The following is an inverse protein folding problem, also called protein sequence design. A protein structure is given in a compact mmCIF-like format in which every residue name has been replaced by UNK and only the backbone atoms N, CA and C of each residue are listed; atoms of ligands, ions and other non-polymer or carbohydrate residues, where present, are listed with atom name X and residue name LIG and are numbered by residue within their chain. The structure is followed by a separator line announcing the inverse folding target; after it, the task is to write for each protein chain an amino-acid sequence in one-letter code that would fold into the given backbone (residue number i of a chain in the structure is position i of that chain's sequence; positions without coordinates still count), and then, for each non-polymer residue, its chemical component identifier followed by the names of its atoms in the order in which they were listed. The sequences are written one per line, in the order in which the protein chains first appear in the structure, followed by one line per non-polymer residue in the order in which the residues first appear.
data_IF_474008418667
#
_entry.id   IF_474008418667
#
_cell.length_a   1.000
_cell.length_b   1.000
_cell.length_c   1.000
_cell.angle_alpha   90.00
_cell.angle_beta   90.00
_cell.angle_gamma   90.00
#
_symmetry.space_group_name_H-M   'P 1'
#
loop_
_entity.id
_entity.type
_entity.pdbx_description
1 polymer ?
#
# COMPACT_ATOMS: atom_id res chain seq x y z
N UNK A 1 -6.94 -22.63 -25.74
CA UNK A 1 -6.89 -22.30 -24.00
C UNK A 1 -8.23 -21.20 -23.90
N UNK A 2 -8.93 -21.43 -23.04
CA UNK A 2 -9.97 -20.06 -22.72
C UNK A 2 -9.54 -19.34 -21.80
N UNK A 3 -9.76 -17.86 -21.71
CA UNK A 3 -9.31 -16.85 -20.87
C UNK A 3 -10.27 -15.85 -20.16
N UNK A 4 -10.22 -14.92 -19.84
CA UNK A 4 -11.23 -13.94 -19.35
C UNK A 4 -10.04 -12.60 -19.18
N UNK A 5 -9.47 -11.47 -20.10
CA UNK A 5 -9.05 -10.83 -19.06
C UNK A 5 -9.75 -9.90 -18.26
N UNK A 6 -9.55 -9.96 -16.86
CA UNK A 6 -10.81 -9.48 -15.89
C UNK A 6 -10.60 -7.66 -15.70
N UNK A 7 -9.25 -7.05 -15.65
CA UNK A 7 -8.76 -6.25 -15.04
C UNK A 7 -7.23 -6.03 -16.06
N UNK A 8 -6.95 -4.47 -16.07
CA UNK A 8 -5.48 -3.83 -16.69
C UNK A 8 -5.72 -2.36 -16.27
N UNK A 9 -4.88 -2.51 -15.33
CA UNK A 9 -4.67 -1.17 -14.59
C UNK A 9 -3.14 -0.50 -13.89
N UNK A 10 -3.15 0.57 -13.42
CA UNK A 10 -1.49 0.97 -13.24
C UNK A 10 -1.32 0.58 -11.78
N UNK A 11 -0.24 1.03 -11.58
CA UNK A 11 0.33 0.00 -10.03
C UNK A 11 1.11 1.26 -10.23
N UNK A 12 1.33 1.88 -9.04
CA UNK A 12 2.18 3.40 -8.63
C UNK A 12 3.23 2.91 -8.04
N UNK A 13 3.48 1.70 -6.70
CA UNK A 13 3.94 1.15 -5.36
C UNK A 13 3.74 0.18 -5.32
N UNK A 14 3.90 0.19 -3.96
CA UNK A 14 3.71 -1.29 -2.88
C UNK A 14 2.29 -1.93 -3.60
N UNK A 15 2.36 -2.84 -3.58
CA UNK A 15 1.48 -3.90 -4.32
C UNK A 15 1.39 -5.29 -3.61
N UNK A 16 0.26 -6.27 -3.58
CA UNK A 16 0.59 -7.67 -3.53
C UNK A 16 1.14 -8.80 -4.55
N UNK A 17 1.61 -7.99 -5.45
CA UNK A 17 2.60 -8.87 -6.59
C UNK A 17 4.07 -8.16 -6.24
N UNK A 18 4.51 -7.16 -5.88
CA UNK A 18 5.79 -6.10 -5.82
C UNK A 18 5.66 -5.05 -5.39
N UNK A 19 7.19 -3.97 -5.51
CA UNK A 19 6.91 -2.54 -4.84
C UNK A 19 6.97 -1.84 -6.01
N UNK A 20 7.76 -2.51 -7.33
CA UNK A 20 7.67 -1.36 -8.34
C UNK A 20 6.37 -0.79 -9.26
N UNK A 21 6.37 0.45 -9.48
CA UNK A 21 5.81 1.26 -10.29
C UNK A 21 5.28 0.04 -11.80
N UNK A 22 4.14 -0.54 -12.29
CA UNK A 22 4.31 -0.51 -13.66
C UNK A 22 2.70 -0.95 -13.69
N UNK A 23 2.34 -1.72 -14.93
CA UNK A 23 0.99 -2.56 -15.36
C UNK A 23 0.82 -3.41 -14.60
N UNK A 24 -0.43 -3.95 -14.33
CA UNK A 24 -1.21 -5.27 -13.55
C UNK A 24 -2.19 -5.68 -14.81
N UNK A 25 -2.43 -7.19 -15.44
CA UNK A 25 -3.60 -7.41 -15.92
C UNK A 25 -4.22 -8.34 -14.73
N UNK A 26 -5.01 -9.14 -14.74
CA UNK A 26 -5.81 -9.93 -13.84
C UNK A 26 -6.59 -10.61 -15.20
N UNK A 27 -6.49 -12.20 -14.75
CA UNK A 27 -6.92 -12.97 -16.03
C UNK A 27 -7.47 -14.08 -15.25
N UNK A 28 -8.86 -14.10 -15.82
CA UNK A 28 -9.56 -15.95 -15.20
C UNK A 28 -9.40 -17.21 -16.41
N UNK A 29 -8.38 -17.90 -15.71
CA UNK A 29 -8.04 -18.97 -16.55
C UNK A 29 -7.92 -20.60 -16.23
N UNK A 30 -8.38 -21.84 -16.58
CA UNK A 30 -8.23 -22.85 -15.33
C UNK A 30 -6.71 -22.95 -14.50
N UNK A 31 -6.12 -23.15 -13.44
CA UNK A 31 -5.05 -23.36 -12.99
C UNK A 31 -4.38 -24.56 -13.65
N UNK A 32 -4.81 -25.15 -14.33
CA UNK A 32 -3.83 -26.25 -15.10
C UNK A 32 -3.08 -25.31 -16.32
N UNK A 33 -3.86 -24.39 -16.57
CA UNK A 33 -3.06 -23.86 -18.00
C UNK A 33 -2.27 -22.55 -17.18
N UNK A 34 -2.28 -22.21 -16.12
CA UNK A 34 -1.32 -21.06 -15.52
C UNK A 34 -0.12 -20.93 -15.68
N UNK A 35 0.61 -21.94 -15.72
CA UNK A 35 2.07 -21.99 -16.12
C UNK A 35 2.81 -21.53 -17.20
N UNK A 36 1.64 -22.74 -18.39
CA UNK A 36 2.07 -22.33 -19.39
C UNK A 36 1.37 -20.75 -20.02
N UNK A 37 0.18 -20.46 -19.66
CA UNK A 37 -0.01 -18.94 -20.20
C UNK A 37 1.12 -17.90 -19.46
N UNK A 38 1.97 -18.15 -18.48
CA UNK A 38 2.18 -17.37 -17.73
C UNK A 38 4.02 -16.94 -18.91
N UNK A 39 4.12 -18.56 -19.06
CA UNK A 39 5.58 -18.88 -19.56
C UNK A 39 5.14 -17.65 -21.32
N UNK A 40 4.55 -17.79 -21.64
CA UNK A 40 3.76 -17.10 -23.21
C UNK A 40 3.76 -15.71 -23.10
N UNK A 41 2.87 -15.50 -22.17
CA UNK A 41 2.73 -13.83 -21.67
C UNK A 41 4.19 -13.38 -21.46
N UNK A 42 5.26 -14.17 -20.52
CA UNK A 42 6.57 -13.44 -19.96
C UNK A 42 7.41 -13.90 -21.56
N UNK A 43 7.63 -14.22 -22.30
CA UNK A 43 7.87 -14.70 -24.23
C UNK A 43 7.68 -13.54 -24.49
N UNK A 44 6.58 -13.10 -24.98
CA UNK A 44 6.08 -11.95 -25.25
C UNK A 44 6.21 -9.99 -25.70
N UNK A 45 5.98 -10.17 -23.91
CA UNK A 45 6.13 -8.93 -23.09
C UNK A 45 7.79 -8.71 -23.09
N UNK A 46 8.76 -9.80 -23.08
CA UNK A 46 10.36 -9.82 -22.49
C UNK A 46 10.78 -9.39 -24.05
N UNK A 47 10.25 -10.02 -25.31
CA UNK A 47 10.53 -9.56 -26.52
C UNK A 47 10.13 -8.23 -26.71
N UNK A 48 9.04 -7.77 -26.53
CA UNK A 48 8.87 -6.08 -27.09
C UNK A 48 9.31 -5.27 -25.87
N UNK A 49 9.46 -5.75 -25.11
CA UNK A 49 10.62 -4.83 -23.57
C UNK A 49 12.21 -4.43 -24.39
N UNK A 50 12.35 -6.16 -24.41
CA UNK A 50 13.89 -5.63 -25.23
C UNK A 50 14.13 -5.17 -26.52
N UNK A 51 13.18 -5.98 -27.46
CA UNK A 51 13.24 -4.67 -28.44
C UNK A 51 12.81 -2.93 -28.50
N UNK A 52 12.22 -2.67 -27.55
CA UNK A 52 12.72 -1.12 -27.37
C UNK A 52 14.08 -0.71 -26.22
N UNK A 53 14.58 -1.81 -25.99
CA UNK A 53 15.98 -1.45 -25.34
C UNK A 53 15.28 -1.50 -23.84
N UNK A 54 14.34 -1.73 -22.90
CA UNK A 54 14.28 -1.57 -21.82
C UNK A 54 14.65 -2.92 -21.24
N UNK A 55 14.81 -2.59 -19.56
CA UNK A 55 15.14 -3.41 -18.41
C UNK A 55 14.16 -4.35 -18.08
N UNK A 56 14.32 -5.66 -18.33
CA UNK A 56 12.48 -6.43 -17.66
C UNK A 56 13.15 -6.78 -16.41
N UNK A 57 11.65 -6.75 -15.75
CA UNK A 57 11.93 -7.21 -14.64
C UNK A 57 10.11 -7.49 -14.57
N UNK A 58 9.72 -8.93 -14.57
CA UNK A 58 8.58 -9.95 -14.62
C UNK A 58 8.33 -9.61 -13.04
N UNK A 59 6.65 -9.87 -12.78
CA UNK A 59 5.89 -10.48 -11.80
C UNK A 59 4.86 -11.14 -11.99
N UNK A 60 4.62 -12.28 -10.67
CA UNK A 60 3.31 -12.75 -11.21
C UNK A 60 2.56 -13.28 -9.65
N UNK A 61 1.44 -13.23 -9.54
CA UNK A 61 0.98 -14.01 -8.53
C UNK A 61 -0.35 -15.02 -8.79
N UNK A 62 -0.39 -16.16 -8.98
CA UNK A 62 -1.18 -17.34 -9.58
C UNK A 62 -2.48 -17.59 -8.15
N UNK A 63 -3.57 -17.04 -8.10
CA UNK A 63 -4.38 -17.71 -7.08
C UNK A 63 -5.79 -18.63 -7.98
N UNK A 64 -6.59 -19.53 -7.37
CA UNK A 64 -7.27 -20.37 -7.76
C UNK A 64 -8.02 -19.83 -8.63
N UNK A 65 -8.25 -19.90 -9.85
CA UNK A 65 -8.87 -19.80 -10.94
C UNK A 65 -8.46 -18.02 -11.65
N UNK A 66 -7.20 -17.83 -11.23
CA UNK A 66 -6.30 -16.86 -12.48
C UNK A 66 -5.10 -16.85 -11.85
N UNK A 67 -4.80 -15.38 -12.77
CA UNK A 67 -3.55 -15.11 -12.87
C UNK A 67 -3.09 -13.76 -12.79
N UNK A 68 -2.64 -13.24 -11.98
CA UNK A 68 -1.87 -11.72 -12.06
C UNK A 68 -0.54 -11.59 -12.50
N UNK A 69 -0.66 -10.57 -13.83
CA UNK A 69 0.72 -10.78 -14.41
C UNK A 69 1.34 -9.41 -14.90
N UNK A 70 2.39 -9.13 -14.26
CA UNK A 70 2.97 -7.53 -14.13
C UNK A 70 4.61 -6.97 -14.68
N UNK A 71 5.25 -6.26 -14.89
CA UNK A 71 6.01 -5.55 -15.58
C UNK A 71 6.52 -4.13 -15.20
N UNK A 72 8.09 -4.19 -15.07
CA UNK A 72 8.35 -2.53 -14.50
C UNK A 72 7.92 -1.65 -15.32
N UNK A 73 7.97 -0.26 -14.98
CA UNK A 73 7.81 0.38 -15.95
C UNK A 73 7.79 2.10 -15.17
N UNK A 74 8.52 3.08 -16.28
CA UNK A 74 8.64 4.59 -15.24
C UNK A 74 6.99 5.33 -15.15
N UNK A 75 7.18 5.81 -14.19
CA UNK A 75 5.95 6.39 -13.55
C UNK A 75 5.47 7.26 -14.78
N UNK A 76 6.25 8.13 -15.85
CA UNK A 76 5.54 8.89 -16.75
C UNK A 76 5.05 8.08 -17.76
N UNK A 77 5.10 6.77 -18.33
CA UNK A 77 4.24 5.87 -19.17
C UNK A 77 3.65 4.48 -18.67
N UNK A 78 3.22 4.85 -18.04
CA UNK A 78 2.27 3.75 -17.45
C UNK A 78 0.97 3.42 -18.13
N UNK A 79 0.39 4.28 -18.99
CA UNK A 79 -0.89 4.23 -19.62
C UNK A 79 -0.53 3.57 -21.05
N UNK A 80 1.02 3.85 -21.47
CA UNK A 80 0.99 2.88 -22.50
C UNK A 80 1.73 1.24 -22.12
N UNK A 81 1.84 1.32 -21.15
CA UNK A 81 2.69 -0.08 -20.35
C UNK A 81 1.49 -0.61 -20.25
N UNK A 82 0.35 -0.15 -19.94
CA UNK A 82 -0.92 -0.75 -19.81
C UNK A 82 -1.29 -1.92 -20.94
N UNK A 83 -1.43 -0.46 -22.05
CA UNK A 83 -1.49 -1.28 -23.69
C UNK A 83 -0.59 -2.33 -23.96
N UNK A 84 0.61 -2.30 -23.41
CA UNK A 84 2.06 -3.40 -23.95
C UNK A 84 1.40 -4.70 -23.50
N UNK A 85 0.66 -4.25 -22.06
CA UNK A 85 0.38 -5.76 -21.21
C UNK A 85 -1.03 -6.45 -21.96
N UNK A 86 -1.86 -5.45 -22.12
CA UNK A 86 -2.74 -6.05 -23.28
C UNK A 86 -2.49 -7.04 -24.50
N UNK A 87 -1.55 -6.23 -25.24
CA UNK A 87 -0.99 -6.53 -26.41
C UNK A 87 -0.10 -7.97 -25.83
N UNK A 88 0.74 -8.06 -24.76
CA UNK A 88 1.59 -9.23 -24.43
C UNK A 88 0.40 -10.57 -24.25
N UNK A 89 -1.05 -9.96 -23.27
CA UNK A 89 -1.77 -11.23 -23.52
C UNK A 89 -2.07 -11.84 -24.57
N UNK A 90 -2.69 -11.00 -25.88
CA UNK A 90 -3.62 -11.29 -27.19
C UNK A 90 -2.05 -11.45 -27.97
N UNK A 91 -1.23 -11.31 -27.68
CA UNK A 91 0.19 -12.28 -28.47
C UNK A 91 -0.02 -14.03 -27.44
N UNK A 92 0.20 -13.64 -26.68
CA UNK A 92 0.17 -15.24 -25.69
C UNK A 92 -0.77 -16.20 -26.38
N UNK A 93 -2.17 -15.31 -26.09
CA UNK A 93 -3.86 -15.86 -26.50
C UNK A 93 -3.39 -16.57 -27.83
N UNK A 94 -2.96 -15.69 -28.78
CA UNK A 94 -2.81 -15.79 -30.82
C UNK A 94 -1.94 -17.18 -30.79
N UNK A 95 -0.91 -17.08 -30.30
CA UNK A 95 0.11 -18.55 -29.86
C UNK A 95 -0.45 -20.12 -29.60
N UNK A 96 -1.06 -19.76 -27.84
CA UNK A 96 -1.83 -20.54 -27.98
C UNK A 96 -2.86 -21.61 -28.58
N UNK A 97 -3.57 -20.62 -29.17
CA UNK A 97 -4.69 -21.05 -29.94
C UNK A 97 -4.13 -21.04 -31.22
N UNK A 98 -3.16 -21.03 -31.98
CA UNK A 98 -2.86 -20.94 -33.20
C UNK A 98 -3.15 -20.35 -34.04
N UNK A 99 -3.70 -19.03 -33.84
CA UNK A 99 -4.15 -17.82 -34.50
C UNK A 99 -3.18 -17.46 -35.07
N UNK A 100 -3.94 -16.15 -35.81
CA UNK A 100 -2.70 -15.09 -36.82
C UNK A 100 -1.77 -14.50 -35.65
N UNK A 101 -0.63 -14.32 -35.90
CA UNK A 101 0.49 -13.62 -34.54
C UNK A 101 0.31 -12.60 -34.69
N UNK A 102 0.66 -11.47 -33.48
CA UNK A 102 0.76 -10.00 -33.51
C UNK A 102 2.09 -9.73 -34.15
N UNK A 103 1.92 -8.55 -35.28
CA UNK A 103 3.39 -8.01 -35.51
C UNK A 103 4.30 -7.56 -34.51
N UNK A 104 5.42 -8.13 -33.93
CA UNK A 104 6.15 -8.26 -33.02
C UNK A 104 7.14 -6.25 -33.36
N UNK A 105 7.54 -6.33 -34.90
CA UNK A 105 8.16 -5.05 -35.01
C UNK A 105 7.47 -3.53 -35.31
N UNK A 106 6.29 -4.37 -35.89
CA UNK A 106 4.99 -3.15 -35.97
C UNK A 106 4.62 -2.86 -34.23
N UNK A 107 4.25 -3.55 -33.46
CA UNK A 107 4.53 -3.13 -32.10
C UNK A 107 5.59 -2.16 -31.63
N UNK A 108 6.45 -3.05 -31.44
CA UNK A 108 7.66 -1.91 -31.23
C UNK A 108 7.78 -0.58 -31.58
N UNK A 109 7.57 -0.29 -32.71
CA UNK A 109 7.51 0.59 -33.71
C UNK A 109 6.55 1.64 -32.77
N UNK A 110 5.10 0.92 -33.09
CA UNK A 110 3.82 1.65 -32.88
C UNK A 110 3.86 2.23 -30.93
N UNK A 111 4.55 1.74 -30.09
CA UNK A 111 4.95 1.94 -28.51
C UNK A 111 5.74 2.62 -28.45
N UNK A 112 7.17 2.29 -29.23
CA UNK A 112 7.85 3.64 -28.66
C UNK A 112 7.90 4.73 -29.29
N UNK A 113 6.70 5.05 -29.90
CA UNK A 113 6.27 6.09 -30.49
C UNK A 113 5.00 6.47 -29.71
N UNK A 114 4.40 6.04 -28.79
CA UNK A 114 3.32 6.44 -27.99
C UNK A 114 4.18 6.73 -26.83
N UNK A 115 5.33 5.93 -26.43
CA UNK A 115 5.54 6.40 -24.81
C UNK A 115 6.44 7.43 -24.55
N UNK A 116 7.37 8.28 -26.19
CA UNK A 116 7.67 9.16 -26.41
C UNK A 116 6.71 10.59 -26.45
N UNK A 117 5.25 9.89 -26.52
CA UNK A 117 4.14 11.02 -26.46
C UNK A 117 3.78 11.32 -24.90
N UNK A 118 3.70 10.28 -24.10
CA UNK A 118 3.35 9.94 -22.85
C UNK A 118 4.22 10.72 -22.17
N UNK A 119 5.75 10.31 -22.19
CA UNK A 119 6.99 10.74 -21.55
C UNK A 119 6.96 12.37 -20.79
N UNK A 120 7.05 12.29 -19.87
CA UNK A 120 6.72 13.79 -19.11
C UNK A 120 8.32 13.73 -18.11
N UNK A 121 9.50 14.18 -19.09
CA UNK A 121 10.84 14.27 -18.18
C UNK A 121 10.43 15.20 -16.92
N UNK A 122 10.26 16.69 -16.77
CA UNK A 122 9.69 17.11 -15.75
C UNK A 122 9.64 16.13 -14.56
N UNK A 123 8.74 15.52 -14.06
CA UNK A 123 7.84 14.13 -13.04
C UNK A 123 9.06 13.67 -13.00
N UNK A 124 9.90 13.08 -13.88
CA UNK A 124 10.95 11.54 -13.72
C UNK A 124 12.44 12.68 -12.46
N UNK A 125 12.62 14.06 -13.16
CA UNK A 125 13.55 14.80 -12.72
C UNK A 125 13.29 15.01 -11.36
N UNK A 126 11.96 15.68 -10.80
CA UNK A 126 11.17 15.74 -9.60
C UNK A 126 11.38 14.31 -9.02
N UNK A 127 11.06 13.52 -8.78
CA UNK A 127 10.99 12.06 -8.45
C UNK A 127 12.49 11.91 -7.77
N UNK A 128 13.01 11.78 -9.06
CA UNK A 128 14.74 11.72 -8.45
C UNK A 128 15.42 12.79 -7.71
N UNK A 129 14.80 14.26 -7.75
CA UNK A 129 15.32 15.13 -7.20
C UNK A 129 14.78 15.02 -5.44
N UNK A 130 13.62 14.18 -5.36
CA UNK A 130 13.16 14.14 -4.13
C UNK A 130 13.43 13.05 -3.65
N UNK A 131 13.91 11.59 -4.02
CA UNK A 131 14.56 10.54 -4.17
C UNK A 131 16.17 10.94 -3.37
N UNK A 132 16.71 11.73 -4.17
CA UNK A 132 18.28 12.25 -3.37
C UNK A 132 18.08 13.00 -1.99
N UNK A 133 16.79 13.21 -1.98
CA UNK A 133 16.97 13.84 -0.53
C UNK A 133 16.10 13.43 0.45
N UNK A 134 16.15 12.08 0.14
CA UNK A 134 14.51 11.29 1.13
C UNK A 134 13.53 11.87 1.62
N UNK A 135 12.87 12.77 0.38
CA UNK A 135 11.67 13.36 1.05
C UNK A 135 10.63 12.63 -0.01
N UNK A 136 9.60 12.89 1.06
CA UNK A 136 8.28 11.61 -0.23
C UNK A 136 8.04 12.76 -1.27
N UNK A 137 7.31 11.46 -2.41
CA UNK A 137 7.10 12.39 -3.65
C UNK A 137 5.79 11.26 -4.06
N UNK A 138 4.89 11.98 -4.33
CA UNK A 138 3.55 11.40 -4.17
C UNK A 138 2.87 12.12 -6.38
N UNK A 139 2.30 11.13 -6.42
CA UNK A 139 1.74 11.29 -7.92
C UNK A 139 0.47 10.56 -8.32
N UNK A 140 -0.47 11.51 -9.01
CA UNK A 140 -1.87 10.94 -9.66
C UNK A 140 -1.69 11.38 -10.84
N UNK A 141 -2.97 11.06 -11.53
CA UNK A 141 -3.47 11.19 -12.72
C UNK A 141 -3.24 13.26 -13.24
N UNK A 142 -3.84 13.69 -11.98
CA UNK A 142 -3.66 15.08 -11.79
C UNK A 142 -3.05 16.23 -11.72
N UNK A 143 -1.97 15.89 -10.44
CA UNK A 143 -0.88 16.00 -9.78
C UNK A 143 -0.12 15.37 -9.00
N UNK A 144 1.60 16.48 -9.18
CA UNK A 144 2.35 15.58 -8.19
C UNK A 144 2.52 16.37 -7.58
N UNK A 145 3.26 16.17 -6.17
CA UNK A 145 3.76 16.90 -4.79
C UNK A 145 4.69 16.15 -4.34
N UNK A 146 5.85 16.95 -3.17
CA UNK A 146 6.68 16.43 -2.39
C UNK A 146 6.56 16.65 -1.28
N UNK A 147 6.95 16.07 -0.52
CA UNK A 147 6.63 16.25 1.20
C UNK A 147 5.14 15.92 1.64
N UNK A 148 4.76 16.30 3.09
CA UNK A 148 3.40 15.98 2.85
C UNK A 148 3.25 16.93 4.35
N UNK A 149 1.69 17.07 4.42
CA UNK A 149 0.71 17.98 5.41
C UNK A 149 1.08 19.55 4.97
N UNK A 150 1.72 20.31 5.88
CA UNK A 150 2.40 21.26 6.05
C UNK A 150 3.62 21.79 5.40
N UNK A 151 4.04 20.81 5.11
CA UNK A 151 5.55 20.36 4.78
C UNK A 151 5.34 20.11 2.65
N UNK A 152 3.99 20.35 2.49
CA UNK A 152 3.67 19.58 1.05
C UNK A 152 3.54 20.94 -0.01
N UNK A 153 4.39 20.94 -0.90
CA UNK A 153 4.49 21.13 -1.92
C UNK A 153 3.26 20.38 -3.26
N UNK A 154 2.51 21.23 -3.86
CA UNK A 154 2.00 20.06 -4.92
C UNK A 154 1.88 21.19 -6.39
N UNK A 155 2.02 20.41 -7.83
CA UNK A 155 1.86 21.27 -8.60
C UNK A 155 0.91 20.51 -10.18
N UNK A 156 0.06 20.87 -10.43
CA UNK A 156 -0.77 19.80 -11.47
C UNK A 156 0.27 19.34 -12.59
N UNK A 157 0.05 17.87 -12.67
CA UNK A 157 0.69 16.75 -13.62
C UNK A 157 1.05 17.71 -15.17
N UNK A 158 0.13 18.89 -16.10
CA UNK A 158 0.36 19.71 -16.71
C UNK A 158 1.58 20.80 -17.11
N UNK A 159 1.44 21.37 -15.77
CA UNK A 159 2.24 22.34 -15.09
C UNK A 159 3.69 22.42 -14.09
N UNK A 160 4.38 21.76 -14.27
CA UNK A 160 5.61 21.16 -13.60
C UNK A 160 6.46 21.97 -13.00
N UNK A 161 7.28 22.26 -12.24
CA UNK A 161 8.32 23.58 -11.92
C UNK A 161 9.22 22.58 -12.45
N UNK A 162 10.35 22.81 -13.23
CA UNK A 162 12.09 22.62 -13.00
C UNK A 162 12.53 21.96 -11.18
N UNK A 163 13.23 21.03 -11.53
CA UNK A 163 13.12 20.11 -10.14
C UNK A 163 14.43 20.82 -9.24
N UNK A 164 15.14 21.96 -9.76
CA UNK A 164 16.33 22.86 -9.28
C UNK A 164 15.56 24.13 -8.56
N UNK A 165 13.98 24.49 -9.27
CA UNK A 165 13.28 25.47 -8.62
C UNK A 165 12.36 25.27 -7.55
N UNK A 166 12.26 24.46 -6.76
CA UNK A 166 11.73 23.91 -5.97
C UNK A 166 12.68 24.19 -4.65
N UNK A 167 11.48 24.82 -3.57
CA UNK A 167 12.03 25.46 -2.42
C UNK A 167 11.88 24.21 -1.39
N UNK A 168 12.96 22.90 -1.37
CA UNK A 168 13.43 22.04 -0.96
C UNK A 168 13.33 22.38 1.06
N UNK A 169 13.69 23.47 0.51
CA UNK A 169 14.39 23.59 2.27
C UNK A 169 12.89 23.67 3.22
N UNK A 170 11.84 24.26 2.51
CA UNK A 170 10.30 24.24 3.12
C UNK A 170 9.49 22.47 2.86
N UNK A 171 10.55 21.84 2.56
CA UNK A 171 9.55 20.20 2.14
C UNK A 171 10.18 19.59 3.20
N UNK A 172 9.16 18.87 3.95
CA UNK A 172 9.39 17.85 4.80
C UNK A 172 7.95 16.95 5.32
N UNK A 173 8.26 15.74 5.78
CA UNK A 173 7.29 14.68 6.29
C UNK A 173 6.38 15.07 7.83
N UNK A 174 5.02 14.91 7.25
CA UNK A 174 4.10 14.97 8.79
C UNK A 174 4.14 13.42 9.22
N UNK A 175 4.36 13.37 10.72
CA UNK A 175 4.12 12.17 11.21
C UNK A 175 2.88 11.44 10.64
N UNK A 176 2.88 9.99 9.93
CA UNK A 176 2.36 9.27 9.46
C UNK A 176 2.14 8.06 10.23
N UNK A 177 0.65 7.66 10.20
CA UNK A 177 0.34 6.12 10.48
C UNK A 177 -0.47 5.85 9.71
N UNK A 178 -0.24 4.69 9.43
CA UNK A 178 -1.38 4.10 8.69
C UNK A 178 -1.97 2.49 8.97
N UNK A 179 -3.28 2.14 9.35
CA UNK A 179 -3.90 1.21 9.27
C UNK A 179 -4.77 0.41 9.04
N UNK A 180 -4.44 -0.95 8.98
CA UNK A 180 -5.19 -1.80 8.36
C UNK A 180 -5.52 -3.08 9.37
N UNK A 181 -6.36 -4.16 8.40
CA UNK A 181 -7.24 -5.24 9.98
C UNK A 181 -8.44 -5.60 8.77
N UNK A 182 -8.86 -6.58 9.29
CA UNK A 182 -10.41 -6.94 8.68
C UNK A 182 -11.58 -5.85 9.66
N UNK A 183 -11.54 -6.16 10.99
CA UNK A 183 -11.88 -5.41 11.98
C UNK A 183 -11.32 -3.82 12.28
N UNK A 184 -12.30 -2.73 12.87
CA UNK A 184 -11.66 -2.21 14.07
C UNK A 184 -10.55 -0.95 13.33
N UNK A 185 -10.36 -0.88 11.88
CA UNK A 185 -9.72 0.10 11.34
C UNK A 185 -10.11 1.70 11.22
N UNK A 186 -11.22 1.61 11.29
CA UNK A 186 -11.94 2.72 11.48
C UNK A 186 -12.11 3.40 12.85
N UNK A 187 -12.35 2.67 13.77
CA UNK A 187 -12.19 2.79 15.02
C UNK A 187 -10.90 3.37 15.69
N UNK A 188 -10.02 2.41 14.99
CA UNK A 188 -8.62 3.17 15.38
C UNK A 188 -8.01 4.86 14.82
N UNK A 189 -8.45 4.76 13.63
CA UNK A 189 -8.10 6.19 13.35
C UNK A 189 -9.20 7.30 13.55
N UNK A 190 -10.50 6.80 14.11
CA UNK A 190 -11.03 7.81 15.26
C UNK A 190 -10.36 8.59 15.93
N UNK A 191 -9.69 6.99 17.01
CA UNK A 191 -8.84 7.09 18.47
C UNK A 191 -7.66 8.15 18.09
N UNK A 192 -7.27 7.65 17.59
CA UNK A 192 -6.26 8.36 16.76
C UNK A 192 -6.43 9.75 16.64
N UNK A 193 -7.33 9.89 15.72
CA UNK A 193 -7.52 11.55 15.32
C UNK A 193 -7.76 12.26 17.01
N UNK A 194 -8.80 11.38 17.31
CA UNK A 194 -8.99 12.26 18.73
C UNK A 194 -7.90 12.44 19.55
N UNK A 195 -6.61 11.62 19.76
CA UNK A 195 -5.74 12.10 19.93
C UNK A 195 -4.89 13.01 19.74
N UNK A 196 -4.74 13.17 18.27
CA UNK A 196 -4.19 14.38 17.63
C UNK A 196 -4.80 15.63 17.86
N UNK A 197 -6.11 15.44 18.12
CA UNK A 197 -7.04 16.68 18.26
C UNK A 197 -6.41 17.40 20.25
N UNK A 198 -6.25 16.28 21.16
CA UNK A 198 -5.83 16.78 22.20
C UNK A 198 -4.60 17.01 22.30
N UNK A 199 -3.73 16.77 21.26
CA UNK A 199 -2.28 17.24 21.29
C UNK A 199 -2.32 18.48 20.61
N UNK A 200 -3.50 19.36 20.57
CA UNK A 200 -3.50 20.75 19.62
C UNK A 200 -2.78 20.50 18.36
N UNK A 201 -2.66 19.81 17.44
CA UNK A 201 -2.73 19.38 15.91
C UNK A 201 -3.60 19.08 15.25
N UNK A 202 -3.17 19.56 13.97
CA UNK A 202 -4.66 19.35 12.81
C UNK A 202 -4.14 17.76 12.31
N UNK A 203 -5.22 16.58 12.49
CA UNK A 203 -5.17 15.47 11.93
C UNK A 203 -5.52 15.64 10.65
N UNK A 204 -5.10 14.92 9.47
CA UNK A 204 -5.53 14.66 8.45
C UNK A 204 -5.73 13.34 8.23
N UNK A 205 -7.38 12.40 8.01
CA UNK A 205 -7.57 11.43 8.23
C UNK A 205 -8.39 10.75 6.82
N UNK A 206 -8.18 9.57 6.05
CA UNK A 206 -8.93 8.75 5.15
C UNK A 206 -9.52 7.29 5.90
N UNK A 207 -10.60 7.56 5.48
CA UNK A 207 -11.63 5.72 6.00
C UNK A 207 -12.09 5.73 4.85
N UNK A 208 -13.10 4.82 5.71
CA UNK A 208 -14.19 3.64 4.73
C UNK A 208 -15.27 4.83 4.20
N UNK A 209 -15.40 5.82 5.58
CA UNK A 209 -16.89 6.88 5.51
C UNK A 209 -16.34 8.21 4.97
N UNK A 210 -15.16 8.99 5.21
CA UNK A 210 -15.13 10.04 4.86
C UNK A 210 -13.44 9.78 4.73
N UNK A 211 -13.35 11.30 3.48
CA UNK A 211 -11.95 11.95 3.86
C UNK A 211 -11.94 13.34 4.80
N UNK A 212 -11.05 13.20 5.80
CA UNK A 212 -11.88 14.56 6.71
C UNK A 212 -9.99 15.77 7.15
N UNK A 213 -9.95 16.15 7.33
CA UNK A 213 -9.15 17.20 7.51
C UNK A 213 -9.27 18.26 9.15
N UNK A 214 -8.86 18.16 10.25
CA UNK A 214 -9.28 18.97 11.60
C UNK A 214 -10.57 18.39 11.79
N UNK A 215 -11.66 19.24 11.82
CA UNK A 215 -13.00 19.21 11.94
C UNK A 215 -14.00 19.11 10.60
N UNK A 216 -13.20 19.31 9.96
CA UNK A 216 -13.81 19.52 8.17
C UNK A 216 -14.03 18.34 7.13
N UNK A 217 -14.66 17.79 6.52
CA UNK A 217 -15.26 16.38 6.06
C UNK A 217 -14.88 17.16 4.44
N UNK A 218 -14.04 16.69 3.67
CA UNK A 218 -13.54 17.24 2.45
C UNK A 218 -14.25 16.10 1.22
N UNK A 219 -14.82 15.31 1.85
CA UNK A 219 -15.82 13.96 0.83
C UNK A 219 -16.27 13.28 1.98
N UNK A 220 -17.15 12.26 1.40
CA UNK A 220 -18.33 11.56 2.11
C UNK A 220 -17.80 10.05 0.95
N UNK A 221 -17.77 8.94 1.83
CA UNK A 221 -17.94 7.77 1.35
C UNK A 221 -16.44 7.05 1.56
N UNK A 222 -16.11 5.83 0.55
CA UNK A 222 -14.84 4.89 0.96
C UNK A 222 -13.73 5.41 0.54
N UNK A 223 -13.14 6.21 1.35
CA UNK A 223 -11.44 6.88 1.24
C UNK A 223 -10.30 6.29 1.38
N UNK A 224 -10.68 4.42 1.56
CA UNK A 224 -9.61 4.06 2.57
C UNK A 224 -8.56 2.91 1.53
N UNK A 225 -7.78 3.61 0.11
CA UNK A 225 -7.42 3.23 -0.72
C UNK A 225 -5.73 4.69 -1.17
N UNK A 226 -5.29 4.61 -1.83
CA UNK A 226 -4.46 4.83 -2.27
C UNK A 226 -4.34 6.54 -2.39
N UNK A 227 -5.50 6.72 -3.31
CA UNK A 227 -6.27 7.94 -3.68
C UNK A 227 -6.45 9.19 -2.26
N UNK A 228 -7.11 8.41 -1.26
CA UNK A 228 -7.48 9.28 -0.16
C UNK A 228 -5.95 9.06 0.89
N UNK A 229 -5.37 8.69 0.56
CA UNK A 229 -4.04 8.72 1.43
C UNK A 229 -3.50 9.45 1.19
N UNK A 230 -3.38 9.85 -0.34
CA UNK A 230 -2.62 10.96 -1.19
C UNK A 230 -3.16 12.40 -0.90
N UNK A 231 -4.73 12.06 -0.89
CA UNK A 231 -5.25 13.48 -0.54
C UNK A 231 -5.18 14.45 0.85
N UNK A 232 -4.95 13.29 1.44
CA UNK A 232 -4.26 13.85 3.05
C UNK A 232 -3.39 14.25 2.97
N UNK A 233 -2.40 13.68 2.46
CA UNK A 233 -0.90 13.73 2.49
C UNK A 233 -0.58 14.97 1.70
N UNK A 234 -1.56 15.69 0.63
CA UNK A 234 -0.91 16.66 -0.38
C UNK A 234 -1.99 17.94 0.60
N UNK A 235 -3.04 18.12 1.35
CA UNK A 235 -3.32 18.86 2.24
C UNK A 235 -2.49 19.80 3.53
N UNK A 236 -2.55 20.79 3.06
CA UNK A 236 -1.16 22.12 3.93
C UNK A 236 -1.70 22.24 5.22
N UNK A 237 -2.94 22.00 5.45
CA UNK A 237 -3.42 21.89 7.22
C UNK A 237 -3.00 20.69 7.97
N UNK A 238 -2.94 19.87 6.82
CA UNK A 238 -2.87 18.69 8.25
C UNK A 238 -0.82 18.04 8.83
N UNK A 239 -1.35 18.68 9.77
CA UNK A 239 0.39 18.62 11.32
C UNK A 239 0.33 16.57 11.09
N UNK A 240 -0.40 15.89 11.37
CA UNK A 240 -0.36 14.43 11.76
C UNK A 240 -1.71 13.66 10.78
N UNK A 241 -0.76 12.45 10.04
CA UNK A 241 -1.79 11.94 8.73
C UNK A 241 -2.35 10.48 9.00
N UNK A 242 -3.29 10.09 9.04
CA UNK A 242 -4.15 8.67 9.82
C UNK A 242 -4.79 8.31 8.86
N UNK A 243 -3.91 7.30 8.03
CA UNK A 243 -4.45 7.04 6.82
C UNK A 243 -5.10 5.08 7.22
N UNK A 244 -6.50 4.89 7.06
CA UNK A 244 -7.10 3.79 6.88
C UNK A 244 -6.70 3.04 5.55
N UNK A 245 -6.51 1.70 5.78
CA UNK A 245 -5.90 1.15 4.33
C UNK A 245 -6.72 -0.27 4.45
N UNK A 246 -7.41 -0.31 3.18
CA UNK A 246 -8.29 -1.60 3.48
C UNK A 246 -8.21 -2.40 1.75
N UNK A 247 -8.33 -3.53 2.28
CA UNK A 247 -8.00 -4.82 1.30
C UNK A 247 -7.95 -4.26 -0.31
N UNK A 248 -8.93 -3.81 -0.42
CA UNK A 248 -9.94 -3.59 -1.81
C UNK A 248 -9.08 -2.75 -2.39
N UNK A 249 -8.17 -1.30 -1.57
CA UNK A 249 -7.78 -0.53 -1.58
C UNK A 249 -6.11 -0.91 -2.59
N UNK A 250 -5.79 -2.37 -1.65
CA UNK A 250 -4.26 -2.46 -1.85
C UNK A 250 -4.15 -3.78 -2.83
N UNK A 251 -5.16 -4.45 -3.70
CA UNK A 251 -6.01 -5.16 -4.26
C UNK A 251 -5.70 -4.51 -5.55
N UNK A 252 -6.65 -3.59 -5.77
CA UNK A 252 -6.56 -2.33 -7.08
C UNK A 252 -5.58 -1.71 -7.60
N UNK A 253 -4.76 -0.89 -6.69
CA UNK A 253 -4.25 -0.06 -6.53
C UNK A 253 -2.99 0.25 -5.79
N UNK A 254 -2.64 -0.99 -4.80
CA UNK A 254 -1.75 -1.01 -4.15
C UNK A 254 -1.56 -0.18 -2.52
N UNK A 255 -0.69 0.45 -2.22
CA UNK A 255 -0.52 1.10 -0.68
C UNK A 255 -0.62 3.19 -1.32
N UNK A 256 -1.14 3.42 -0.32
CA UNK A 256 -1.10 4.66 -0.31
C UNK A 256 0.50 5.50 -0.55
N UNK A 257 1.46 4.94 0.09
CA UNK A 257 2.85 5.65 0.29
C UNK A 257 3.91 4.59 -0.39
N UNK A 258 5.16 4.80 -0.57
CA UNK A 258 6.20 4.16 -0.46
C UNK A 258 6.74 3.72 0.29
N UNK A 259 7.89 2.40 0.48
CA UNK A 259 9.04 2.24 1.67
C UNK A 259 9.17 3.15 2.57
N UNK A 260 9.28 2.88 3.67
CA UNK A 260 9.26 3.51 4.78
C UNK A 260 8.91 5.58 4.93
N UNK A 261 8.01 5.38 4.08
CA UNK A 261 7.31 6.66 4.13
C UNK A 261 6.18 6.24 5.34
N UNK A 262 6.19 5.78 6.10
CA UNK A 262 4.93 6.14 7.61
C UNK A 262 6.03 5.77 8.48
N UNK A 263 5.75 6.49 9.39
CA UNK A 263 6.60 6.55 10.61
C UNK A 263 5.73 4.61 11.36
N UNK A 264 4.39 4.68 11.40
CA UNK A 264 3.98 2.99 12.02
C UNK A 264 3.14 2.76 11.03
N UNK A 265 2.99 1.59 10.68
CA UNK A 265 2.40 0.67 10.06
C UNK A 265 1.50 -0.39 11.12
N UNK A 266 -0.14 -0.28 11.14
CA UNK A 266 -0.29 -1.54 12.15
C UNK A 266 -1.20 -2.23 11.31
N UNK A 267 -1.19 -3.58 11.65
CA UNK A 267 -2.15 -4.54 10.56
C UNK A 267 -2.44 -5.58 12.45
N UNK A 268 -3.94 -4.53 12.30
CA UNK A 268 -4.50 -5.07 14.00
C UNK A 268 -5.21 -6.83 13.98
N UNK A 269 -6.15 -6.86 12.85
CA UNK A 269 -6.29 -8.12 13.02
C UNK A 269 -6.81 -8.82 11.82
N UNK A 270 -7.40 -10.38 11.48
CA UNK A 270 -7.13 -11.06 10.22
C UNK A 270 -8.31 -12.01 10.49
N UNK A 271 -9.50 -11.84 10.12
CA UNK A 271 -10.69 -12.75 9.66
C UNK A 271 -11.62 -12.61 8.53
N UNK A 272 -11.82 -13.82 8.26
CA UNK A 272 -12.77 -13.93 6.94
C UNK A 272 -13.42 -12.83 6.77
N UNK A 273 -13.18 -12.58 5.78
CA UNK A 273 -13.86 -11.48 4.79
C UNK A 273 -13.65 -11.08 3.50
N UNK A 274 -14.88 -10.73 2.66
CA UNK A 274 -15.06 -10.66 1.26
C UNK A 274 -13.84 -11.52 0.21
N UNK A 275 -13.98 -12.87 0.93
CA UNK A 275 -13.28 -14.23 -0.06
C UNK A 275 -14.04 -14.54 -1.20
N UNK A 276 -13.58 -14.93 -2.19
CA UNK A 276 -14.22 -15.24 -3.39
C UNK A 276 -13.66 -13.57 -4.68
N UNK A 277 -13.30 -12.85 -3.80
CA UNK A 277 -13.26 -11.58 -4.72
C UNK A 277 -11.54 -11.14 -4.96
N UNK A 278 -11.18 -10.71 -6.19
CA UNK A 278 -9.63 -10.07 -6.72
C UNK A 278 -8.50 -11.35 -6.31
N UNK A 279 -8.92 -12.62 -6.36
CA UNK A 279 -8.37 -13.48 -6.52
C UNK A 279 -7.50 -14.29 -4.64
N UNK A 280 -8.68 -13.76 -3.93
CA UNK A 280 -8.57 -14.06 -2.23
C UNK A 280 -9.92 -14.91 -1.88
N UNK A 281 -9.09 -16.24 -2.17
CA UNK A 281 -9.89 -17.46 -1.57
C UNK A 281 -9.66 -18.02 -0.23
N UNK A 282 -8.68 -17.64 0.49
CA UNK A 282 -8.79 -17.69 2.00
C UNK A 282 -8.00 -16.79 2.91
N UNK A 283 -8.66 -16.97 3.83
CA UNK A 283 -8.13 -16.44 4.71
C UNK A 283 -6.16 -15.99 4.95
N UNK A 284 -5.31 -16.83 4.33
CA UNK A 284 -4.47 -16.67 4.71
C UNK A 284 -3.29 -15.74 3.52
N UNK A 285 -4.41 -16.10 2.27
CA UNK A 285 -4.26 -14.94 1.07
C UNK A 285 -4.61 -13.46 1.00
N UNK A 286 -5.75 -13.28 2.50
CA UNK A 286 -6.43 -12.16 2.92
C UNK A 286 -5.13 -11.46 3.46
N UNK A 287 -4.82 -12.42 4.38
CA UNK A 287 -3.38 -11.92 5.05
C UNK A 287 -2.15 -11.55 4.52
N UNK A 288 -1.58 -12.21 3.92
CA UNK A 288 -0.69 -12.04 2.45
C UNK A 288 -1.12 -10.38 2.31
N UNK A 289 -2.24 -10.14 1.72
CA UNK A 289 -2.27 -8.65 1.18
C UNK A 289 -2.67 -7.83 2.30
N UNK A 290 -2.90 -8.29 3.38
CA UNK A 290 -3.10 -6.83 4.71
C UNK A 290 -1.36 -6.91 4.75
N UNK A 291 -0.65 -8.05 4.56
CA UNK A 291 0.96 -7.61 5.12
C UNK A 291 1.73 -6.65 3.85
N UNK A 292 0.79 -6.62 2.95
CA UNK A 292 1.93 -5.61 1.74
C UNK A 292 1.91 -4.07 3.02
N UNK A 293 1.04 -3.92 3.66
CA UNK A 293 1.51 -2.56 4.26
C UNK A 293 2.94 -2.61 5.07
N UNK A 294 3.12 -3.97 5.76
CA UNK A 294 4.69 -3.74 5.98
C UNK A 294 6.01 -3.27 5.39
N UNK A 295 5.48 -2.78 3.72
CA UNK A 295 6.30 -2.15 3.19
C UNK A 295 6.49 -0.48 3.66
N UNK A 296 5.90 -0.28 3.88
CA UNK A 296 5.27 1.40 4.30
C UNK A 296 5.98 1.71 5.91
N UNK A 297 5.85 1.20 6.06
CA UNK A 297 5.98 1.78 7.60
C UNK A 297 7.39 1.81 8.35
N UNK A 298 7.77 2.40 8.97
CA UNK A 298 9.16 2.82 10.22
C UNK A 298 9.17 1.53 11.12
N UNK A 299 8.05 1.42 11.47
CA UNK A 299 7.68 0.24 12.64
C UNK A 299 6.84 -0.06 12.15
N UNK A 300 6.42 -1.31 12.28
CA UNK A 300 5.09 -2.48 12.54
C UNK A 300 5.03 -2.86 13.22
N UNK A 301 3.52 -2.42 13.97
CA UNK A 301 2.54 -2.98 14.80
C UNK A 301 1.86 -4.15 14.77
N UNK A 302 1.90 -4.86 15.07
CA UNK A 302 1.58 -6.64 14.93
C UNK A 302 0.47 -6.54 16.27
N UNK A 303 -0.81 -7.76 15.75
CA UNK A 303 -1.20 -7.48 17.26
C UNK A 303 -0.74 -9.84 17.33
N UNK A 304 -0.33 -9.55 18.62
CA UNK A 304 0.23 -11.39 19.31
C UNK A 304 -0.72 -12.17 19.59
N UNK A 305 -1.76 -11.85 19.84
CA UNK A 305 -3.16 -12.53 19.90
C UNK A 305 -3.89 -13.22 18.58
N UNK A 306 -3.36 -12.88 17.40
CA UNK A 306 -3.80 -13.52 15.82
C UNK A 306 -2.44 -13.87 15.04
N UNK A 307 -3.15 -15.00 14.81
CA UNK A 307 -2.30 -16.54 14.79
C UNK A 307 -1.99 -16.23 12.96
N UNK A 308 -2.55 -15.42 12.27
CA UNK A 308 -1.93 -14.88 11.01
C UNK A 308 -1.16 -13.99 10.97
N UNK A 309 -1.11 -13.08 11.65
CA UNK A 309 0.07 -11.69 12.09
C UNK A 309 1.58 -12.69 12.77
N UNK A 310 0.92 -13.42 13.42
CA UNK A 310 2.29 -14.15 14.09
C UNK A 310 3.22 -15.26 13.00
N UNK A 311 1.90 -15.84 12.24
CA UNK A 311 3.13 -16.73 11.05
C UNK A 311 3.43 -15.85 9.70
N UNK A 312 3.14 -14.37 9.92
CA UNK A 312 3.71 -13.71 8.93
C UNK A 312 4.97 -12.68 9.94
N UNK A 313 4.93 -13.05 10.60
CA UNK A 313 6.02 -12.25 11.67
C UNK A 313 7.59 -12.11 10.52
N UNK A 314 7.77 -12.94 10.10
CA UNK A 314 9.30 -13.85 9.70
C UNK A 314 9.09 -12.55 8.34
N UNK A 315 8.21 -12.16 7.92
CA UNK A 315 8.31 -11.20 6.47
C UNK A 315 8.51 -9.85 6.74
N UNK A 316 8.42 -9.34 8.05
CA UNK A 316 8.93 -8.19 8.23
C UNK A 316 10.41 -7.98 8.90
N UNK A 317 11.02 -6.87 8.07
CA UNK A 317 12.13 -6.65 7.61
C UNK A 317 12.95 -5.34 8.92
N UNK A 318 11.54 -4.96 9.12
CA UNK A 318 11.57 -3.55 9.93
C UNK A 318 11.29 -3.81 11.87
N UNK A 319 11.53 -3.03 12.76
CA UNK A 319 11.14 -3.14 13.64
C UNK A 319 9.71 -3.30 14.00
N UNK A 320 9.49 -4.36 15.17
CA UNK A 320 8.04 -4.82 15.20
C UNK A 320 8.05 -4.28 16.72
N UNK A 321 7.13 -4.03 17.02
CA UNK A 321 6.39 -3.86 18.24
C UNK A 321 4.68 -4.35 18.31
N UNK A 322 4.83 -5.56 19.06
CA UNK A 322 3.55 -6.29 19.41
C UNK A 322 2.90 -5.57 20.44
N UNK A 323 1.35 -5.66 20.18
CA UNK A 323 0.27 -5.57 20.74
C UNK A 323 -0.14 -6.86 21.19
N UNK A 324 -0.72 -6.68 22.84
CA UNK A 324 -1.60 -8.33 23.36
C UNK A 324 -2.14 -7.62 24.24
N UNK A 325 -3.53 -8.22 24.34
CA UNK A 325 -4.33 -8.18 25.65
C UNK A 325 -4.22 -9.44 26.32
N UNK A 326 -3.35 -10.32 26.51
CA UNK A 326 -3.14 -11.47 27.53
C UNK A 326 -1.85 -11.20 27.89
N UNK A 327 -1.72 -11.35 29.60
CA UNK A 327 -0.55 -10.27 29.99
C UNK A 327 0.58 -12.20 30.31
N UNK A 328 -0.10 -13.21 29.73
CA UNK A 328 0.82 -14.22 29.91
C UNK A 328 1.60 -14.94 28.67
N UNK A 329 1.26 -13.47 27.11
CA UNK A 329 1.50 -13.93 26.05
C UNK A 329 3.04 -14.22 25.60
N UNK A 330 3.46 -15.50 25.36
CA UNK A 330 4.58 -15.97 25.40
C UNK A 330 5.52 -15.09 24.16
N UNK A 331 5.06 -14.26 23.17
CA UNK A 331 5.66 -13.63 22.24
C UNK A 331 5.56 -12.70 22.78
N UNK A 332 4.78 -11.57 23.49
CA UNK A 332 5.08 -10.60 24.19
C UNK A 332 6.37 -10.61 24.97
N UNK A 333 6.34 -11.73 25.85
CA UNK A 333 7.72 -12.26 26.93
C UNK A 333 8.86 -12.29 26.33
N UNK A 334 9.02 -13.13 25.41
CA UNK A 334 10.12 -13.74 24.94
C UNK A 334 10.75 -11.61 23.84
N UNK A 335 9.64 -11.36 23.41
CA UNK A 335 9.97 -10.25 22.86
C UNK A 335 10.71 -8.89 23.37
N UNK A 336 10.08 -8.73 24.63
CA UNK A 336 10.38 -7.72 25.85
C UNK A 336 11.77 -8.63 26.19
N UNK A 337 11.94 -9.83 27.07
CA UNK A 337 13.40 -10.56 27.15
C UNK A 337 14.66 -10.08 26.11
N UNK A 338 13.87 -9.93 24.42
CA UNK A 338 15.00 -9.63 23.89
C UNK A 338 15.35 -7.91 23.70
N UNK A 339 14.87 -7.44 24.54
CA UNK A 339 14.58 -5.58 24.81
C UNK A 339 14.16 -5.08 23.89
N UNK A 340 13.30 -5.35 23.18
CA UNK A 340 12.49 -4.81 22.12
C UNK A 340 11.09 -4.63 23.04
N UNK A 341 10.13 -3.09 22.16
CA UNK A 341 9.49 -2.93 22.43
C UNK A 341 7.72 -3.97 22.11
N UNK A 342 7.13 -3.39 23.17
CA UNK A 342 5.72 -4.13 23.53
C UNK A 342 4.76 -3.42 23.50
N UNK A 343 3.17 -3.39 23.76
CA UNK A 343 2.23 -3.15 24.29
C UNK A 343 1.44 -4.12 24.82
N UNK A 344 1.33 -4.12 26.33
CA UNK A 344 0.73 -5.66 26.73
C UNK A 344 -1.43 -4.97 28.00
N UNK A 345 -1.73 -5.54 27.86
CA UNK A 345 -3.01 -5.49 29.13
C UNK A 345 -2.28 -5.91 29.74
N UNK A 346 -1.92 -5.67 30.85
CA UNK A 346 -1.70 -6.44 32.23
C UNK A 346 -3.21 -7.15 33.07
N UNK A 347 -2.82 -7.68 34.44
CA UNK A 347 -3.88 -8.61 34.96
C UNK A 347 -4.16 -7.29 36.07
N UNK A 348 -3.54 -6.47 36.39
CA UNK A 348 -4.37 -5.10 37.04
C UNK A 348 -5.18 -4.34 36.26
N UNK A 349 -5.28 -4.40 34.85
CA UNK A 349 -6.52 -3.83 33.75
C UNK A 349 -5.95 -2.66 33.64
N UNK A 350 -4.26 -2.37 33.67
CA UNK A 350 -3.61 -1.04 32.84
C UNK A 350 -3.34 -2.25 31.37
N UNK A 351 -3.23 -1.11 30.49
CA UNK A 351 -2.76 -1.43 29.12
C UNK A 351 -1.01 -0.50 29.85
N UNK A 352 -0.09 -1.00 29.31
CA UNK A 352 1.37 -0.80 29.21
C UNK A 352 2.27 -0.61 27.44
N UNK A 353 2.54 0.26 27.77
CA UNK A 353 4.20 0.40 27.01
C UNK A 353 5.16 -0.09 27.44
N UNK A 354 5.95 -1.17 26.68
CA UNK A 354 6.92 -1.42 27.63
C UNK A 354 8.46 -0.60 26.27
N UNK A 355 9.48 -0.29 26.91
CA UNK A 355 10.75 -0.07 26.19
C UNK A 355 11.71 -0.51 27.01
N UNK A 356 12.57 -1.67 25.80
CA UNK A 356 13.55 -2.04 26.74
C UNK A 356 13.09 -2.95 28.48
N UNK A 357 12.55 -3.23 28.38
CA UNK A 357 11.99 -3.81 29.82
C UNK A 357 11.15 -2.46 30.84
N UNK A 358 11.97 -0.86 30.51
CA UNK A 358 11.20 -0.28 31.21
C UNK A 358 9.12 0.25 30.67
N UNK A 359 8.50 0.59 31.72
CA UNK A 359 7.07 1.29 31.26
C UNK A 359 7.10 2.57 31.01
N UNK A 360 7.21 2.91 29.88
CA UNK A 360 7.65 4.11 29.81
C UNK A 360 5.64 5.16 29.45
N UNK A 361 4.67 4.29 29.10
CA UNK A 361 3.29 5.20 29.33
C UNK A 361 2.17 3.61 29.80
N UNK A 362 1.42 3.99 30.71
CA UNK A 362 0.36 3.20 31.28
C UNK A 362 -1.03 3.95 31.19
N UNK A 363 -2.07 3.31 31.11
CA UNK A 363 -3.46 3.49 31.36
C UNK A 363 -4.37 2.69 31.53
N UNK A 364 -5.31 2.44 32.14
CA UNK A 364 -5.99 2.24 32.59
C UNK A 364 -7.14 1.66 31.71
N UNK A 365 -7.29 0.51 31.61
CA UNK A 365 -8.55 0.31 30.46
C UNK A 365 -10.17 0.93 30.88
N UNK A 366 -10.05 1.21 31.80
CA UNK A 366 -11.37 1.84 32.59
C UNK A 366 -11.19 3.00 32.53
N UNK A 367 -10.34 3.50 31.81
CA UNK A 367 -10.24 5.44 32.25
C UNK A 367 -11.09 5.76 30.87
N UNK A 368 -10.60 4.70 29.86
CA UNK A 368 -11.18 4.89 28.10
C UNK A 368 -12.54 4.80 28.10
N UNK A 369 -13.18 5.69 28.07
CA UNK A 369 -15.24 5.35 27.65
C UNK A 369 -15.44 4.34 27.19
N UNK A 370 -15.05 4.39 25.97
CA UNK A 370 -15.22 3.73 25.14
C UNK A 370 -14.88 1.66 25.47
N UNK A 371 -14.11 1.44 26.40
CA UNK A 371 -13.80 0.35 26.89
C UNK A 371 -15.11 -0.33 27.71
N UNK A 372 -16.02 0.77 28.13
CA UNK A 372 -17.12 0.33 28.86
C UNK A 372 -16.35 -0.33 30.34
N UNK A 373 -15.82 0.00 30.91
CA UNK A 373 -15.09 0.22 32.20
C UNK A 373 -14.04 -1.24 31.63
N UNK A 374 -13.43 -1.24 31.29
CA UNK A 374 -12.40 -2.74 30.60
C UNK A 374 -12.93 -4.08 29.73
N UNK A 375 -14.39 -4.12 29.73
CA UNK A 375 -15.15 -5.03 29.36
C UNK A 375 -15.17 -5.51 27.52
N UNK A 376 -14.99 -4.09 26.85
CA UNK A 376 -15.20 -3.87 25.63
C UNK A 376 -13.73 -4.17 25.10
N UNK A 377 -13.03 -5.35 25.17
CA UNK A 377 -11.81 -5.62 24.99
C UNK A 377 -11.09 -5.39 23.30
N UNK A 378 -12.76 -5.79 22.38
CA UNK A 378 -12.14 -5.08 21.03
C UNK A 378 -11.77 -3.42 20.69
N UNK A 379 -12.90 -2.53 22.10
CA UNK A 379 -11.68 -1.27 22.46
C UNK A 379 -10.75 -1.03 23.54
N UNK A 380 -10.41 -2.39 23.57
CA UNK A 380 -9.16 -2.32 24.61
C UNK A 380 -7.93 -2.29 23.27
N UNK A 381 -7.74 -3.16 22.81
CA UNK A 381 -7.04 -3.47 21.44
C UNK A 381 -7.14 -2.21 20.63
#
# INVERSE_FOLDING_TARGET
MKTELRSNRRLTGPNVIWQHPGPIIDIALNDKDATVFKEKWAQHITALLEGMGWTVELASRHFPGGLSLAFNAPMDRLYVACEMNEWAYNAAMAEINSAEQLNLDEAIEAFTQEMRQEANPPLLRIQSAAAKRGQQFLTCDDYVSVGSGVGSQMWSVKDLPEAASIDWDAVHRVPTAMVTGTNGKTTIVRLLRAMVVASGKVPGMSSTDWLMVGNSILDKGDWSGPGGARTILRDNRVEVALLETARGGMLRRGIGVLENEADVALINNIAPDHLGEWGIQDVDMLADTKFVLRHAGKTIVLNADDEHCIKRAGLVTRPIVWFSLEADNKIIAEHLAAGNQAIRLDTDGIIRFYNAGDVEFEITASDIPMTFGGAALHNVA
#
